data_IF_268557459408
#
_entry.id   IF_268557459408
#
_cell.length_a   1.000
_cell.length_b   1.000
_cell.length_c   1.000
_cell.angle_alpha   90.00
_cell.angle_beta   90.00
_cell.angle_gamma   90.00
#
_symmetry.space_group_name_H-M   'P 1'
#
loop_
_entity.id
_entity.type
_entity.pdbx_description
1 polymer ?
#
# COMPACT_ATOMS: atom_id res chain seq x y z
N UNK A 1 53.86 -29.49 -17.67
CA UNK A 1 52.96 -28.46 -16.16
C UNK A 1 52.58 -27.14 -17.47
N UNK A 2 51.38 -26.97 -17.20
CA UNK A 2 50.38 -26.01 -17.57
C UNK A 2 49.45 -25.26 -16.55
N UNK A 3 50.01 -24.42 -16.31
CA UNK A 3 49.30 -23.48 -15.14
C UNK A 3 47.72 -22.82 -16.04
N UNK A 4 46.64 -23.32 -15.65
CA UNK A 4 45.44 -22.44 -16.34
C UNK A 4 45.48 -21.06 -15.51
N UNK A 5 45.99 -19.83 -16.27
CA UNK A 5 45.53 -18.95 -15.25
C UNK A 5 44.53 -18.65 -15.58
N UNK A 6 43.82 -19.31 -14.43
CA UNK A 6 41.90 -18.08 -13.97
C UNK A 6 41.86 -16.42 -14.09
N UNK A 7 41.23 -15.99 -14.85
CA UNK A 7 41.03 -14.43 -15.20
C UNK A 7 39.82 -14.50 -14.15
N UNK A 8 40.18 -13.45 -13.40
CA UNK A 8 39.50 -12.85 -12.20
C UNK A 8 37.71 -12.47 -12.84
N UNK A 9 36.61 -13.14 -12.72
CA UNK A 9 35.65 -12.47 -13.05
C UNK A 9 34.98 -10.98 -11.67
N UNK A 10 35.41 -9.66 -13.20
CA UNK A 10 35.09 -8.31 -12.49
C UNK A 10 34.08 -8.29 -12.26
N UNK A 11 33.63 -8.99 -11.43
CA UNK A 11 31.75 -8.60 -10.75
C UNK A 11 31.35 -7.21 -11.12
N UNK A 12 30.61 -6.09 -11.72
CA UNK A 12 30.19 -5.33 -12.15
C UNK A 12 29.33 -5.10 -11.15
N UNK A 13 29.56 -4.49 -9.79
CA UNK A 13 28.55 -3.91 -8.83
C UNK A 13 27.66 -3.19 -9.38
N UNK A 14 27.72 -2.30 -10.25
CA UNK A 14 26.38 -1.85 -11.56
C UNK A 14 25.42 -3.02 -11.95
N UNK A 15 25.60 -3.98 -11.87
CA UNK A 15 24.94 -5.29 -12.52
C UNK A 15 24.29 -6.14 -11.52
N UNK A 16 24.54 -6.12 -10.08
CA UNK A 16 24.15 -6.55 -9.43
C UNK A 16 23.19 -5.77 -7.99
N UNK A 17 23.71 -4.35 -8.55
CA UNK A 17 22.63 -3.31 -8.15
C UNK A 17 21.50 -3.20 -8.50
N UNK A 18 21.52 -3.53 -9.99
CA UNK A 18 20.53 -3.25 -11.19
C UNK A 18 19.51 -4.77 -10.24
N UNK A 19 20.43 -6.17 -10.54
CA UNK A 19 19.47 -6.80 -10.44
C UNK A 19 18.70 -7.09 -8.87
N UNK A 20 19.37 -6.60 -8.19
CA UNK A 20 18.51 -6.10 -6.50
C UNK A 20 17.71 -5.45 -6.74
N UNK A 21 17.51 -4.44 -7.08
CA UNK A 21 16.69 -3.15 -7.23
C UNK A 21 15.54 -3.07 -8.29
N UNK A 22 15.85 -4.50 -9.29
CA UNK A 22 14.84 -4.71 -10.25
C UNK A 22 14.03 -6.06 -9.19
N UNK A 23 14.39 -6.15 -8.11
CA UNK A 23 13.41 -6.89 -7.23
C UNK A 23 11.75 -6.32 -6.89
N UNK A 24 11.34 -7.15 -8.01
CA UNK A 24 9.83 -6.10 -7.77
C UNK A 24 9.20 -5.11 -6.33
N UNK A 25 9.41 -5.97 -5.41
CA UNK A 25 9.27 -5.65 -3.80
C UNK A 25 9.77 -4.45 -3.45
N UNK A 26 11.27 -4.17 -4.02
CA UNK A 26 12.04 -2.82 -3.58
C UNK A 26 11.57 -1.86 -4.39
N UNK A 27 11.08 -2.14 -5.83
CA UNK A 27 10.83 -0.85 -6.24
C UNK A 27 9.77 -0.01 -5.71
N UNK A 28 8.50 -1.24 -5.67
CA UNK A 28 7.35 -0.53 -4.70
C UNK A 28 7.77 0.27 -3.53
N UNK A 29 8.53 -0.54 -2.89
CA UNK A 29 8.59 0.31 -1.38
C UNK A 29 9.30 1.53 -1.82
N UNK A 30 10.43 1.46 -2.71
CA UNK A 30 11.05 2.56 -2.55
C UNK A 30 10.14 4.03 -3.44
N UNK A 31 9.18 3.48 -4.26
CA UNK A 31 8.12 4.35 -4.52
C UNK A 31 7.23 4.85 -3.90
N UNK A 32 6.49 4.03 -3.03
CA UNK A 32 5.86 4.36 -1.75
C UNK A 32 6.64 5.25 -0.91
N UNK A 33 7.66 5.35 -0.31
CA UNK A 33 8.11 5.81 0.44
C UNK A 33 9.13 7.17 -0.29
N UNK A 34 9.07 7.32 -1.44
CA UNK A 34 9.12 8.74 -1.81
C UNK A 34 7.98 9.65 -1.70
N UNK A 35 6.52 8.92 -2.80
CA UNK A 35 5.75 9.40 -2.62
C UNK A 35 5.42 9.92 -1.10
N UNK A 36 5.58 8.84 -0.34
CA UNK A 36 5.28 9.81 1.03
C UNK A 36 5.59 10.60 1.73
N UNK A 37 7.13 10.54 1.65
CA UNK A 37 7.61 11.83 1.71
C UNK A 37 7.29 12.98 1.23
N UNK A 38 7.19 13.18 0.43
CA UNK A 38 6.52 14.24 -0.60
C UNK A 38 5.11 14.36 -0.24
N UNK A 39 4.19 14.01 0.34
CA UNK A 39 3.19 14.20 0.26
C UNK A 39 2.79 14.47 1.67
N UNK A 40 3.87 13.91 2.59
CA UNK A 40 3.74 14.73 3.91
C UNK A 40 4.53 16.47 4.01
N UNK A 41 5.14 16.60 2.56
CA UNK A 41 5.60 18.19 2.77
C UNK A 41 4.63 18.77 2.19
N UNK A 42 3.46 18.62 1.41
CA UNK A 42 1.99 18.95 1.10
C UNK A 42 1.26 19.12 2.07
N UNK A 43 0.89 17.99 2.87
CA UNK A 43 0.52 18.17 4.04
C UNK A 43 0.56 19.40 5.38
N UNK A 44 2.62 19.34 5.24
CA UNK A 44 2.68 20.28 6.44
C UNK A 44 2.58 21.78 5.81
N UNK A 45 3.17 22.04 4.74
CA UNK A 45 2.70 23.08 4.28
C UNK A 45 1.43 23.89 3.75
N UNK A 46 0.75 23.03 3.90
CA UNK A 46 -1.30 23.29 3.85
C UNK A 46 -1.34 23.71 5.50
N UNK A 47 -1.03 22.53 6.32
CA UNK A 47 -1.19 23.03 7.93
C UNK A 47 -0.50 24.74 8.26
N UNK A 48 0.94 24.83 7.77
CA UNK A 48 1.22 26.11 8.11
C UNK A 48 0.78 26.86 7.64
N UNK A 49 0.60 27.23 5.83
CA UNK A 49 0.82 27.93 5.27
C UNK A 49 -1.33 28.56 5.03
N UNK A 50 -1.86 27.69 5.58
CA UNK A 50 -3.44 28.16 5.01
C UNK A 50 -4.11 27.57 6.47
N UNK A 51 -3.97 26.87 7.51
CA UNK A 51 -4.48 26.26 8.64
C UNK A 51 -4.30 27.62 9.93
N UNK A 52 -2.91 27.31 10.38
CA UNK A 52 -2.20 27.88 11.13
C UNK A 52 -2.54 29.51 11.01
N UNK A 53 -2.57 30.09 9.93
CA UNK A 53 -3.51 31.49 9.56
C UNK A 53 -4.79 31.54 10.04
N UNK A 54 -5.47 30.72 10.02
CA UNK A 54 -6.82 30.50 10.34
C UNK A 54 -6.68 30.28 11.72
N UNK A 55 -5.81 29.39 12.47
CA UNK A 55 -6.69 29.13 13.92
C UNK A 55 -5.88 30.19 14.61
N UNK A 56 -4.58 31.19 14.11
CA UNK A 56 -3.91 31.72 15.54
C UNK A 56 -3.94 32.98 15.70
N UNK A 57 -5.44 33.59 14.66
CA UNK A 57 -6.13 34.41 15.48
C UNK A 57 -7.77 34.37 16.65
N UNK A 58 -7.86 33.03 16.32
CA UNK A 58 -8.76 32.16 17.15
C UNK A 58 -8.44 31.98 18.43
N UNK A 59 -6.87 31.94 18.57
CA UNK A 59 -6.05 32.05 20.05
C UNK A 59 -5.65 32.78 20.87
N UNK A 60 -6.43 33.11 21.86
CA UNK A 60 -6.10 34.86 22.38
C UNK A 60 -4.79 34.44 23.18
N UNK A 61 -3.99 35.33 22.16
CA UNK A 61 -2.31 35.55 22.91
C UNK A 61 -1.45 35.55 21.34
N UNK A 62 -1.70 35.66 20.03
CA UNK A 62 -1.06 35.64 19.04
C UNK A 62 0.41 35.40 18.69
N UNK A 63 1.68 35.03 19.65
CA UNK A 63 2.42 34.45 19.38
C UNK A 63 3.12 33.62 20.73
N UNK A 64 1.79 32.76 21.18
CA UNK A 64 2.60 31.65 21.92
C UNK A 64 3.33 30.79 21.71
N UNK A 65 3.66 30.72 20.50
CA UNK A 65 4.68 29.66 19.56
C UNK A 65 6.05 30.49 20.24
N UNK A 66 6.28 31.74 20.15
CA UNK A 66 7.47 32.42 20.31
C UNK A 66 7.47 32.76 21.73
N UNK A 67 6.39 32.21 22.79
CA UNK A 67 6.77 31.98 24.44
C UNK A 67 8.09 31.25 24.54
N UNK A 68 8.99 32.28 25.43
CA UNK A 68 9.95 31.49 25.60
C UNK A 68 10.25 31.98 27.36
N UNK A 69 10.71 30.84 28.17
CA UNK A 69 10.73 31.23 29.52
C UNK A 69 11.98 31.37 29.98
N UNK A 70 12.68 32.26 30.49
CA UNK A 70 13.88 32.15 31.16
C UNK A 70 14.97 32.07 30.29
N UNK A 71 15.97 31.38 30.46
CA UNK A 71 17.36 32.04 29.55
C UNK A 71 16.94 30.96 28.38
N UNK A 72 16.01 30.97 27.40
CA UNK A 72 15.65 30.67 26.27
C UNK A 72 15.29 29.00 25.79
N UNK A 73 14.39 28.67 27.13
CA UNK A 73 13.67 27.58 26.69
C UNK A 73 12.41 28.00 25.85
N UNK A 74 12.34 27.38 24.77
CA UNK A 74 11.30 27.80 23.55
C UNK A 74 10.21 27.06 23.61
N UNK A 75 9.70 27.10 24.87
CA UNK A 75 8.34 26.18 25.18
C UNK A 75 7.15 26.11 24.09
N UNK A 76 7.23 27.19 23.47
CA UNK A 76 6.41 27.96 22.94
C UNK A 76 6.16 27.15 21.22
N UNK A 77 7.59 26.67 21.17
CA UNK A 77 8.07 25.95 19.50
C UNK A 77 7.39 24.51 19.92
N UNK A 78 7.62 23.63 21.08
CA UNK A 78 7.64 22.50 21.13
C UNK A 78 6.01 22.30 21.32
N UNK A 79 5.00 23.20 21.94
CA UNK A 79 3.76 22.97 22.27
C UNK A 79 3.38 23.71 20.84
N UNK A 80 3.97 24.04 19.92
CA UNK A 80 3.68 24.48 18.12
C UNK A 80 3.42 23.21 17.49
N UNK A 81 4.67 22.34 18.26
CA UNK A 81 5.21 21.30 17.00
C UNK A 81 3.46 20.30 17.79
N UNK A 82 2.99 19.68 18.52
CA UNK A 82 1.73 19.14 19.07
C UNK A 82 0.63 19.46 18.59
N UNK A 83 0.66 21.06 18.28
CA UNK A 83 -0.63 21.83 17.59
C UNK A 83 -0.52 21.10 16.64
N UNK A 84 0.66 21.58 15.92
CA UNK A 84 0.73 20.97 14.38
C UNK A 84 0.55 19.33 14.18
N UNK A 85 1.24 18.68 14.78
CA UNK A 85 0.61 17.11 14.95
C UNK A 85 -0.57 17.25 15.13
N UNK A 86 -1.36 17.33 16.03
CA UNK A 86 -2.74 17.67 15.86
C UNK A 86 -3.54 17.77 14.90
N UNK A 87 -3.05 18.37 14.48
CA UNK A 87 -3.93 19.65 12.92
C UNK A 87 -3.57 18.61 11.76
N UNK A 88 -2.27 18.46 12.12
CA UNK A 88 -1.80 16.89 10.63
C UNK A 88 -2.54 15.65 10.63
N UNK A 89 -2.74 15.40 12.41
CA UNK A 89 -3.73 14.03 12.31
C UNK A 89 -5.28 14.43 12.05
N UNK A 90 -5.73 15.64 12.17
CA UNK A 90 -7.28 15.78 11.88
C UNK A 90 -7.14 15.91 10.13
N UNK A 91 -6.44 16.55 9.43
CA UNK A 91 -6.63 16.94 8.32
C UNK A 91 -6.17 15.29 7.71
N UNK A 92 -5.62 14.95 8.08
CA UNK A 92 -4.95 13.77 7.13
C UNK A 92 -6.33 12.71 7.21
N UNK A 93 -6.78 12.31 8.47
CA UNK A 93 -8.33 11.68 9.02
C UNK A 93 -9.39 12.33 8.00
N UNK A 94 -9.77 13.29 8.09
CA UNK A 94 -10.98 14.28 7.13
C UNK A 94 -10.38 13.78 5.22
N UNK A 95 -9.35 13.87 4.70
CA UNK A 95 -9.03 13.34 3.82
C UNK A 95 -8.86 12.11 3.46
N UNK A 96 -9.17 10.99 4.21
CA UNK A 96 -8.84 9.56 4.34
C UNK A 96 -10.52 9.43 4.53
N UNK A 97 -10.99 10.06 5.38
CA UNK A 97 -12.73 10.09 5.47
C UNK A 97 -13.19 10.36 4.01
N UNK A 98 -12.74 11.80 3.60
CA UNK A 98 -13.73 11.80 2.30
C UNK A 98 -13.28 11.11 1.10
N UNK A 99 -12.37 10.24 0.91
CA UNK A 99 -12.07 9.58 0.43
C UNK A 99 -12.61 7.99 0.24
N UNK A 100 -12.66 7.96 1.75
CA UNK A 100 -13.20 6.53 1.58
C UNK A 100 -14.97 6.65 1.37
N UNK A 101 -15.14 8.43 1.83
CA UNK A 101 -17.03 8.72 2.31
C UNK A 101 -17.23 8.67 0.58
N UNK A 102 -16.43 9.09 -0.14
CA UNK A 102 -16.55 8.76 -2.04
C UNK A 102 -16.01 7.83 -2.42
N UNK A 103 -15.42 6.69 -1.82
CA UNK A 103 -15.48 5.33 -2.19
C UNK A 103 -16.01 4.38 -1.45
N UNK A 104 -17.52 4.21 -1.87
CA UNK A 104 -18.57 2.99 -1.95
C UNK A 104 -19.10 3.18 -2.83
N UNK A 105 -19.43 1.96 -4.03
CA UNK A 105 -18.36 0.78 -4.34
C UNK A 105 -17.83 0.44 -5.22
N UNK A 106 -17.04 1.02 -6.22
CA UNK A 106 -16.72 0.83 -7.61
C UNK A 106 -15.44 1.04 -7.94
N UNK A 107 -14.31 1.59 -7.55
CA UNK A 107 -13.05 2.06 -7.74
C UNK A 107 -11.92 2.12 -6.78
N UNK A 108 -11.71 0.93 -6.10
CA UNK A 108 -10.42 0.54 -5.91
C UNK A 108 -10.47 -0.75 -6.28
N UNK A 109 -10.55 -1.04 -7.72
CA UNK A 109 -9.72 -1.93 -8.36
C UNK A 109 -8.28 -1.12 -8.88
N UNK A 110 -7.46 -0.74 -7.95
CA UNK A 110 -6.02 -1.26 -8.11
C UNK A 110 -6.12 -2.81 -8.27
N UNK A 111 -6.32 -3.87 -9.42
CA UNK A 111 -6.68 -5.07 -9.87
C UNK A 111 -6.60 -5.59 -8.61
N UNK A 112 -7.52 -5.99 -8.08
CA UNK A 112 -7.88 -7.32 -7.17
C UNK A 112 -8.10 -8.08 -8.40
N UNK A 113 -7.51 -8.21 -9.41
CA UNK A 113 -7.47 -9.54 -10.14
C UNK A 113 -6.73 -10.51 -9.07
N UNK A 114 -7.38 -11.60 -8.96
CA UNK A 114 -7.11 -12.48 -7.70
C UNK A 114 -5.42 -12.32 -8.19
N UNK A 115 -4.57 -12.40 -7.09
CA UNK A 115 -3.24 -12.03 -7.21
C UNK A 115 -2.79 -14.01 -7.92
N UNK A 116 -1.73 -14.38 -8.13
CA UNK A 116 -1.44 -15.07 -8.73
C UNK A 116 -1.80 -16.61 -7.98
N UNK A 117 -1.10 -16.54 -7.06
CA UNK A 117 -1.81 -17.53 -5.94
C UNK A 117 -3.14 -17.74 -5.89
N UNK A 118 -4.34 -16.45 -5.24
CA UNK A 118 -5.65 -16.56 -5.88
C UNK A 118 -6.08 -17.00 -6.74
N UNK A 119 -5.68 -16.88 -7.84
CA UNK A 119 -6.03 -17.19 -9.30
C UNK A 119 -5.77 -19.39 -9.57
N UNK A 120 -4.58 -19.36 -8.76
CA UNK A 120 -4.13 -20.82 -8.69
C UNK A 120 -5.45 -21.46 -7.92
N UNK A 121 -5.60 -20.88 -6.33
CA UNK A 121 -6.52 -21.41 -5.80
C UNK A 121 -8.22 -21.86 -6.50
N UNK A 122 -8.39 -20.73 -6.81
CA UNK A 122 -9.73 -20.43 -8.00
C UNK A 122 -9.46 -21.47 -9.06
N UNK A 123 -8.50 -22.05 -9.51
CA UNK A 123 -8.38 -23.08 -10.89
C UNK A 123 -8.60 -24.07 -10.45
N UNK A 124 -7.97 -24.22 -8.91
CA UNK A 124 -8.04 -26.16 -8.87
C UNK A 124 -9.18 -26.24 -8.28
N UNK A 125 -9.66 -25.10 -7.19
CA UNK A 125 -11.59 -25.31 -6.92
C UNK A 125 -12.95 -25.37 -7.86
N UNK A 126 -12.15 -24.39 -9.22
CA UNK A 126 -13.10 -25.08 -10.21
C UNK A 126 -12.58 -25.92 -11.00
N UNK A 127 -11.70 -26.81 -11.10
CA UNK A 127 -11.47 -27.73 -11.54
C UNK A 127 -11.52 -29.47 -10.73
N UNK A 128 -11.74 -28.89 -9.42
CA UNK A 128 -12.63 -29.85 -8.27
C UNK A 128 -13.93 -30.23 -8.70
N UNK A 129 -14.58 -29.08 -8.80
CA UNK A 129 -15.71 -28.83 -9.17
C UNK A 129 -16.71 -29.45 -10.51
N UNK A 130 -15.50 -29.45 -11.47
CA UNK A 130 -15.67 -29.62 -12.85
C UNK A 130 -15.61 -31.28 -12.78
N UNK A 131 -14.74 -31.88 -12.10
CA UNK A 131 -14.61 -33.29 -11.99
C UNK A 131 -15.85 -33.65 -10.92
N UNK A 132 -16.31 -33.45 -9.73
CA UNK A 132 -17.15 -34.06 -9.37
C UNK A 132 -18.58 -33.75 -10.38
N UNK A 133 -18.60 -32.82 -11.00
CA UNK A 133 -19.74 -32.99 -12.22
C UNK A 133 -19.67 -33.76 -13.18
N UNK A 134 -18.45 -34.42 -13.64
CA UNK A 134 -18.21 -35.47 -14.39
C UNK A 134 -17.96 -36.58 -14.24
N UNK A 135 -18.10 -37.10 -12.58
CA UNK A 135 -18.03 -38.05 -12.14
C UNK A 135 -19.79 -38.26 -11.85
N UNK A 136 -20.63 -37.13 -11.60
CA UNK A 136 -21.93 -37.66 -11.27
C UNK A 136 -22.55 -37.68 -12.61
N UNK A 137 -22.38 -37.19 -13.74
CA UNK A 137 -22.74 -37.47 -15.38
C UNK A 137 -22.03 -38.84 -15.77
N UNK A 138 -21.32 -39.38 -15.30
CA UNK A 138 -20.88 -40.72 -15.95
C UNK A 138 -21.81 -41.63 -14.39
N UNK A 139 -22.03 -41.84 -13.16
CA UNK A 139 -23.15 -41.93 -12.76
C UNK A 139 -24.74 -41.99 -13.09
N UNK A 140 -24.67 -41.20 -13.19
CA UNK A 140 -26.34 -40.40 -14.20
C UNK A 140 -27.05 -41.43 -15.61
N UNK A 141 -25.76 -41.29 -16.35
CA UNK A 141 -25.35 -42.37 -17.79
C UNK A 141 -25.85 -43.46 -17.49
N UNK A 142 -24.88 -44.01 -16.28
CA UNK A 142 -25.01 -45.99 -16.36
C UNK A 142 -26.50 -46.46 -15.32
N UNK A 143 -27.08 -45.16 -15.03
CA UNK A 143 -28.63 -45.13 -14.01
C UNK A 143 -29.65 -45.09 -15.46
N UNK A 144 -29.42 -44.28 -16.37
CA UNK A 144 -30.65 -44.66 -17.50
C UNK A 144 -29.96 -45.06 -18.49
N UNK A 145 -28.98 -45.89 -18.71
CA UNK A 145 -28.79 -47.05 -19.82
C UNK A 145 -29.45 -48.57 -18.96
N UNK A 146 -29.83 -48.74 -17.89
CA UNK A 146 -30.41 -49.63 -17.31
C UNK A 146 -32.24 -49.10 -17.16
N UNK A 147 -32.22 -47.93 -17.18
CA UNK A 147 -34.20 -47.77 -17.42
C UNK A 147 -34.25 -47.87 -18.94
N UNK A 148 -34.18 -48.04 -19.58
CA UNK A 148 -34.17 -47.87 -21.14
C UNK A 148 -34.16 -49.77 -21.84
N UNK A 149 -33.82 -50.40 -20.89
CA UNK A 149 -33.66 -52.29 -21.64
C UNK A 149 -34.29 -53.17 -21.45
N UNK A 150 -35.24 -52.53 -20.38
CA UNK A 150 -36.36 -53.47 -20.08
C UNK A 150 -37.73 -52.54 -20.38
N UNK A 151 -38.72 -53.17 -21.81
CA UNK A 151 -39.85 -52.78 -22.28
C UNK A 151 -40.00 -53.37 -23.81
#
# INVERSE_FOLDING_TARGET
>A
MVRKRTRPRTIHFWQEFRAFALKGNVVDLAVAVIIGGAFGKIITSFVADVVMPLVNPLIPGGDWRALTIGSGVKIGNFLGAIVDFVVVAVVLFAVIRLLLTRKSPESTTVPSEPTTEERLVLAIERLNEHLDHSQNLGVNLIENEQLTGDN
#
